data_IF_831148085445
#
_entry.id   IF_831148085445
#
_cell.length_a   1.000
_cell.length_b   1.000
_cell.length_c   1.000
_cell.angle_alpha   90.00
_cell.angle_beta   90.00
_cell.angle_gamma   90.00
#
_symmetry.space_group_name_H-M   'P 1'
#
loop_
_entity.id
_entity.type
_entity.pdbx_description
1 polymer ?
#
# COMPACT_ATOMS: atom_id res chain seq x y z
N UNK A 1 1.30 -8.38 4.99
CA UNK A 1 0.72 -8.67 3.83
C UNK A 1 -0.71 -7.71 3.09
N UNK A 2 -1.24 -7.47 4.80
CA UNK A 2 -2.80 -6.66 3.71
C UNK A 2 -2.52 -5.07 3.11
N UNK A 3 -1.61 -4.31 3.42
CA UNK A 3 -0.96 -3.05 3.48
C UNK A 3 0.00 -2.87 2.10
N UNK A 4 0.28 -4.17 1.94
CA UNK A 4 0.79 -4.65 0.40
C UNK A 4 -0.03 -4.40 -0.92
N UNK A 5 -0.59 -5.67 -0.14
CA UNK A 5 -2.35 -5.71 -1.54
C UNK A 5 -3.25 -4.54 -1.51
N UNK A 6 -3.34 -3.66 -0.59
CA UNK A 6 -4.32 -2.33 -0.81
C UNK A 6 -3.40 -1.19 -1.32
N UNK A 7 -2.12 -1.37 -1.10
CA UNK A 7 -1.04 -0.50 -1.98
C UNK A 7 -1.59 -0.87 -3.56
N UNK A 8 -1.13 -2.21 -4.01
CA UNK A 8 -0.96 -2.92 -5.35
C UNK A 8 -2.55 -1.94 -5.62
N UNK A 9 -3.39 -2.45 -5.28
CA UNK A 9 -4.84 -2.28 -5.05
C UNK A 9 -5.15 -1.04 -5.84
N UNK A 10 -4.65 0.31 -4.77
CA UNK A 10 -4.54 1.58 -4.74
C UNK A 10 -3.84 2.34 -6.38
N UNK A 11 -2.32 1.49 -6.46
CA UNK A 11 -1.94 1.48 -7.95
C UNK A 11 -2.57 1.13 -8.74
N UNK A 12 -3.40 0.26 -9.02
CA UNK A 12 -4.25 -0.14 -10.36
C UNK A 12 -5.49 0.55 -10.41
N UNK A 13 -6.27 0.80 -9.35
CA UNK A 13 -7.49 2.08 -9.18
C UNK A 13 -6.74 3.51 -10.06
N UNK A 14 -5.91 3.90 -9.09
CA UNK A 14 -5.28 5.07 -9.97
C UNK A 14 -5.13 4.96 -11.20
N UNK A 15 -4.56 3.85 -11.89
CA UNK A 15 -4.43 4.08 -13.57
C UNK A 15 -5.90 3.49 -14.39
N UNK A 16 -6.65 3.18 -13.58
CA UNK A 16 -7.92 2.95 -14.23
C UNK A 16 -9.22 4.16 -13.97
N UNK A 17 -9.01 4.96 -12.94
CA UNK A 17 -9.60 5.77 -12.62
C UNK A 17 -9.74 6.93 -13.59
N UNK A 18 -11.15 7.61 -13.97
CA UNK A 18 -10.96 8.70 -15.05
C UNK A 18 -11.62 9.78 -14.89
N UNK A 19 -11.32 10.05 -13.53
CA UNK A 19 -11.47 11.07 -12.89
C UNK A 19 -10.21 11.67 -12.30
N UNK A 20 -10.32 12.81 -11.94
CA UNK A 20 -8.78 13.24 -10.97
C UNK A 20 -9.39 13.19 -9.81
N UNK A 21 -11.02 13.67 -9.26
CA UNK A 21 -10.83 13.26 -7.77
C UNK A 21 -10.14 11.83 -7.67
N UNK A 22 -10.79 10.87 -8.04
CA UNK A 22 -10.86 9.24 -7.93
C UNK A 22 -9.08 8.82 -7.99
N UNK A 23 -8.15 9.68 -8.89
CA UNK A 23 -6.81 9.60 -8.59
C UNK A 23 -6.52 10.05 -7.46
N UNK A 24 -6.87 11.29 -6.99
CA UNK A 24 -6.48 12.01 -5.43
C UNK A 24 -6.88 10.67 -4.39
N UNK A 25 -8.10 10.45 -4.22
CA UNK A 25 -8.23 9.07 -3.48
C UNK A 25 -6.96 8.12 -3.68
N UNK A 26 -6.88 7.52 -4.64
CA UNK A 26 -5.90 6.65 -4.81
C UNK A 26 -4.83 7.00 -4.33
N UNK A 27 -3.95 8.45 -4.49
CA UNK A 27 -2.58 8.54 -4.20
C UNK A 27 -3.38 9.01 -2.37
N UNK A 28 -3.81 9.39 -1.95
CA UNK A 28 -4.47 9.24 -0.69
C UNK A 28 -4.37 8.12 0.11
N UNK A 29 -4.85 7.01 -0.29
CA UNK A 29 -4.63 5.94 0.24
C UNK A 29 -3.51 5.46 0.17
N UNK A 30 -2.66 5.60 -1.25
CA UNK A 30 -1.32 5.14 -1.21
C UNK A 30 0.04 5.80 -0.33
N UNK A 31 -0.41 7.46 0.18
CA UNK A 31 0.36 7.76 1.10
C UNK A 31 0.25 7.21 3.02
N UNK A 32 -1.11 6.56 2.99
CA UNK A 32 -1.16 6.03 3.81
C UNK A 32 -0.44 4.24 4.60
N UNK A 33 -1.29 3.72 2.87
CA UNK A 33 -0.81 2.18 2.65
C UNK A 33 1.23 1.67 2.78
N UNK A 34 1.34 2.83 1.96
CA UNK A 34 3.02 2.61 1.64
C UNK A 34 3.79 2.83 2.96
N UNK A 35 3.44 4.08 3.63
CA UNK A 35 4.52 3.75 5.08
C UNK A 35 4.09 2.67 5.77
N UNK A 36 2.48 2.26 6.00
CA UNK A 36 2.12 1.00 6.88
C UNK A 36 2.89 -0.39 6.26
N UNK A 37 3.01 -0.19 5.63
CA UNK A 37 3.57 -1.46 4.78
C UNK A 37 4.88 -1.61 4.95
N UNK A 38 5.70 -0.54 4.66
CA UNK A 38 7.02 -0.49 5.21
C UNK A 38 7.71 -0.86 6.83
N UNK A 39 6.52 -0.04 7.68
CA UNK A 39 7.03 -0.47 9.38
C UNK A 39 6.65 -1.91 9.17
N UNK A 40 5.59 -2.47 8.53
CA UNK A 40 4.92 -4.11 8.82
C UNK A 40 6.62 -5.08 7.85
N UNK A 41 7.13 -4.52 6.89
CA UNK A 41 8.25 -4.97 6.56
C UNK A 41 9.21 -4.94 7.12
N UNK A 42 9.53 -3.83 7.40
CA UNK A 42 10.98 -3.74 8.30
C UNK A 42 10.44 -4.11 10.23
N UNK A 43 9.76 -4.18 10.42
CA UNK A 43 9.23 -5.17 11.57
C UNK A 43 9.46 -6.59 11.69
N UNK A 44 9.17 -7.15 10.59
CA UNK A 44 9.15 -8.57 10.31
C UNK A 44 10.37 -8.73 10.11
N UNK A 45 11.47 -7.93 9.75
CA UNK A 45 12.61 -8.51 9.20
C UNK A 45 13.51 -7.89 10.49
N UNK A 46 13.15 -7.24 11.49
CA UNK A 46 13.96 -6.94 12.68
C UNK A 46 13.93 -8.45 13.57
N UNK A 47 12.24 -8.59 13.65
CA UNK A 47 11.87 -9.31 14.20
C UNK A 47 12.47 -11.17 14.31
N UNK A 48 12.69 -11.15 13.41
CA UNK A 48 13.40 -12.96 12.86
C UNK A 48 12.31 -13.47 12.00
N UNK A 49 11.11 -13.41 12.29
CA UNK A 49 8.97 -14.50 12.15
C UNK A 49 9.56 -14.24 10.67
N UNK A 50 10.55 -14.74 9.98
CA UNK A 50 10.10 -15.21 8.68
C UNK A 50 9.70 -16.46 8.59
N UNK A 51 8.44 -16.75 9.04
CA UNK A 51 7.45 -17.70 8.36
C UNK A 51 7.22 -17.68 7.19
N UNK A 52 8.21 -17.59 5.90
CA UNK A 52 7.79 -18.20 4.82
C UNK A 52 8.73 -19.04 4.15
#
# INVERSE_FOLDING_TARGET
MFHYLVAVLAVVFFFLAPTLPWKMLAVGVLLVAVPLFLHEFLSADVTGDRRF
#
